data_IF_847610595465
#
_entry.id   IF_847610595465
#
_cell.length_a   1.000
_cell.length_b   1.000
_cell.length_c   1.000
_cell.angle_alpha   90.00
_cell.angle_beta   90.00
_cell.angle_gamma   90.00
#
_symmetry.space_group_name_H-M   'P 1'
#
loop_
_entity.id
_entity.type
_entity.pdbx_description
1 polymer ?
#
# COMPACT_ATOMS: atom_id res chain seq x y z
N UNK A 1 -9.46 -25.12 11.39
CA UNK A 1 -9.00 -26.02 10.29
C UNK A 1 -9.70 -25.46 8.90
N UNK A 2 -10.61 -24.18 8.92
CA UNK A 2 -10.58 -23.45 8.14
C UNK A 2 -9.76 -22.11 7.39
N UNK A 3 -8.33 -22.16 8.32
CA UNK A 3 -7.26 -20.90 7.66
C UNK A 3 -6.09 -21.48 7.49
N UNK A 4 -5.59 -22.93 7.66
CA UNK A 4 -5.11 -23.41 6.16
C UNK A 4 -5.29 -23.74 5.32
N UNK A 5 -7.01 -23.66 4.59
CA UNK A 5 -7.12 -23.53 3.47
C UNK A 5 -7.02 -22.54 2.24
N UNK A 6 -6.47 -21.42 2.96
CA UNK A 6 -6.69 -20.46 2.53
C UNK A 6 -4.82 -19.89 2.27
N UNK A 7 -4.12 -20.51 2.71
CA UNK A 7 -2.71 -20.41 2.60
C UNK A 7 -1.84 -21.17 1.74
N UNK A 8 -2.56 -21.78 0.96
CA UNK A 8 -1.86 -22.95 -0.56
C UNK A 8 -2.92 -22.03 -2.09
N UNK A 9 -3.10 -21.30 -1.62
CA UNK A 9 -3.86 -20.44 -3.44
C UNK A 9 -2.99 -19.53 -3.96
N UNK A 10 -2.76 -18.65 -2.79
CA UNK A 10 -1.79 -17.22 -3.11
C UNK A 10 -0.33 -17.65 -4.55
N UNK A 11 0.01 -18.09 -4.83
CA UNK A 11 1.05 -18.40 -5.18
C UNK A 11 0.93 -18.58 -6.88
N UNK A 12 -0.29 -18.79 -7.86
CA UNK A 12 -0.80 -19.13 -8.83
C UNK A 12 -1.56 -17.98 -9.65
N UNK A 13 -2.50 -17.37 -9.07
CA UNK A 13 -3.35 -16.19 -9.50
C UNK A 13 -2.33 -14.73 -9.84
N UNK A 14 -1.15 -14.79 -8.78
CA UNK A 14 -0.35 -13.62 -9.32
C UNK A 14 0.28 -13.53 -10.76
N UNK A 15 0.37 -14.59 -11.57
CA UNK A 15 1.16 -15.35 -12.65
C UNK A 15 -0.01 -14.97 -13.92
N UNK A 16 -1.13 -14.53 -13.19
CA UNK A 16 -2.59 -14.79 -14.46
C UNK A 16 -3.03 -12.96 -14.58
N UNK A 17 -3.11 -12.59 -13.46
CA UNK A 17 -3.36 -11.09 -13.37
C UNK A 17 -2.09 -10.22 -14.24
N UNK A 18 -1.44 -10.54 -14.57
CA UNK A 18 -0.15 -9.83 -14.97
C UNK A 18 -0.39 -9.66 -16.62
N UNK A 19 -1.52 -9.61 -17.20
CA UNK A 19 -1.34 -10.11 -18.73
C UNK A 19 -2.33 -9.62 -19.48
N UNK A 20 -3.77 -8.61 -19.10
CA UNK A 20 -4.64 -8.41 -19.92
C UNK A 20 -5.27 -6.58 -19.65
N UNK A 21 -4.69 -6.33 -18.51
CA UNK A 21 -5.00 -4.52 -17.90
C UNK A 21 -3.65 -4.02 -17.25
N UNK A 22 -3.53 -3.11 -17.45
CA UNK A 22 -2.63 -2.27 -16.61
C UNK A 22 -3.38 -2.40 -14.92
N UNK A 23 -3.18 -3.41 -14.21
CA UNK A 23 -3.83 -3.67 -13.35
C UNK A 23 -3.41 -3.10 -12.12
N UNK A 24 -4.58 -2.32 -11.24
CA UNK A 24 -3.44 -1.35 -10.28
C UNK A 24 -3.33 -2.71 -9.25
N UNK A 25 -1.85 -2.39 -9.29
CA UNK A 25 -0.91 -3.60 -8.37
C UNK A 25 -0.70 -2.72 -6.92
N UNK A 26 -0.57 -3.48 -5.58
CA UNK A 26 -0.15 -3.14 -4.99
C UNK A 26 1.02 -2.57 -4.23
N UNK A 27 1.93 -3.40 -5.03
CA UNK A 27 3.64 -3.35 -4.75
C UNK A 27 3.73 -1.80 -5.96
N UNK A 28 2.97 -2.02 -7.07
CA UNK A 28 3.13 -0.59 -7.78
C UNK A 28 2.51 0.76 -7.31
N UNK A 29 1.18 0.55 -6.28
CA UNK A 29 1.05 1.85 -5.77
C UNK A 29 2.41 2.01 -4.59
N UNK A 30 2.37 1.29 -3.45
CA UNK A 30 3.72 1.35 -2.65
C UNK A 30 4.82 1.78 -3.11
N UNK A 31 5.20 1.15 -4.36
CA UNK A 31 6.37 1.95 -4.85
C UNK A 31 6.53 2.88 -5.43
N UNK A 32 5.44 3.31 -5.89
CA UNK A 32 5.12 4.82 -5.87
C UNK A 32 5.59 5.90 -4.75
N UNK A 33 4.98 5.33 -3.97
CA UNK A 33 5.53 5.93 -2.43
C UNK A 33 7.01 5.90 -2.32
N UNK A 34 7.83 5.30 -2.34
CA UNK A 34 9.21 4.85 -2.05
C UNK A 34 10.24 5.86 -3.50
N UNK A 35 9.39 5.67 -4.79
CA UNK A 35 10.12 6.39 -5.78
C UNK A 35 9.66 7.64 -5.86
N UNK A 36 8.90 8.27 -5.03
CA UNK A 36 8.16 9.37 -5.33
C UNK A 36 7.64 9.79 -6.11
N UNK A 37 7.03 9.12 -6.56
CA UNK A 37 6.17 9.32 -8.27
C UNK A 37 4.43 9.73 -7.72
N UNK A 38 4.76 11.34 -7.45
CA UNK A 38 3.16 11.55 -7.14
C UNK A 38 2.22 11.02 -8.70
N UNK A 39 2.45 10.92 -9.55
CA UNK A 39 1.43 11.07 -10.70
C UNK A 39 0.82 9.40 -10.95
N UNK A 40 1.76 8.75 -10.47
CA UNK A 40 1.19 7.22 -10.52
C UNK A 40 0.54 6.86 -8.93
N UNK A 41 0.94 7.75 -7.95
CA UNK A 41 -0.04 7.70 -6.95
C UNK A 41 -1.53 7.95 -7.30
N UNK A 42 -1.64 9.00 -7.60
CA UNK A 42 -2.91 9.81 -7.84
C UNK A 42 -3.38 8.67 -8.85
N UNK A 43 -2.66 8.52 -9.91
CA UNK A 43 -4.25 7.57 -10.89
C UNK A 43 -4.79 7.10 -10.30
N UNK A 44 -3.64 6.38 -9.40
CA UNK A 44 -4.26 4.64 -9.13
C UNK A 44 -5.48 5.35 -7.88
N UNK A 45 -4.98 6.18 -6.95
CA UNK A 45 -6.35 7.09 -6.29
C UNK A 45 -7.56 7.35 -7.40
N UNK A 46 -7.48 8.44 -8.06
CA UNK A 46 -8.61 8.31 -8.82
C UNK A 46 -8.99 7.13 -9.68
N UNK A 47 -8.35 6.35 -9.71
CA UNK A 47 -9.09 5.51 -10.33
C UNK A 47 -10.27 4.25 -8.97
N UNK A 48 -9.91 4.94 -8.20
CA UNK A 48 -10.62 4.25 -7.03
C UNK A 48 -9.59 3.28 -6.64
N UNK A 49 -8.53 3.01 -6.48
CA UNK A 49 -7.30 2.55 -5.81
C UNK A 49 -7.40 2.71 -3.96
N UNK A 50 -7.79 1.65 -3.18
CA UNK A 50 -7.88 1.95 -1.58
C UNK A 50 -6.50 2.50 -1.30
N UNK A 51 -6.21 3.45 -0.67
CA UNK A 51 -5.29 4.31 0.12
C UNK A 51 -4.66 3.06 1.04
N UNK A 52 -5.13 2.98 2.04
CA UNK A 52 -4.77 2.04 3.17
C UNK A 52 -4.67 0.43 2.47
N UNK A 53 -4.36 0.30 1.15
CA UNK A 53 -4.04 -1.09 0.68
C UNK A 53 -2.66 -1.68 1.70
N UNK A 54 -2.42 -2.82 2.15
CA UNK A 54 -1.63 -2.97 2.94
C UNK A 54 -0.34 -3.96 2.34
N UNK A 55 0.88 -3.59 2.26
CA UNK A 55 1.74 -4.82 1.26
C UNK A 55 1.37 -6.57 2.15
N UNK A 56 1.06 -7.50 1.28
CA UNK A 56 1.04 -8.73 1.88
C UNK A 56 1.93 -9.49 2.50
N UNK A 57 3.54 -8.56 2.81
CA UNK A 57 4.04 -9.80 3.40
C UNK A 57 4.56 -8.91 4.39
N UNK A 58 4.79 -7.10 4.70
CA UNK A 58 4.87 -6.70 5.55
C UNK A 58 3.69 -5.90 6.68
N UNK A 59 2.46 -5.93 5.48
CA UNK A 59 0.95 -5.51 5.85
C UNK A 59 1.44 -3.91 6.21
N UNK A 60 3.01 -3.14 5.84
CA UNK A 60 3.30 -1.66 5.60
C UNK A 60 2.25 -1.37 4.03
N UNK A 61 1.43 0.08 4.72
CA UNK A 61 1.07 0.92 3.64
C UNK A 61 1.63 2.29 3.10
N UNK A 62 1.32 2.40 2.08
CA UNK A 62 1.40 3.75 1.41
C UNK A 62 2.14 4.88 2.45
N UNK A 63 1.08 5.31 3.40
CA UNK A 63 1.05 5.95 4.11
C UNK A 63 2.12 5.95 5.35
N UNK A 64 2.73 4.57 5.59
CA UNK A 64 4.14 4.45 6.09
C UNK A 64 5.15 4.95 5.76
N UNK A 65 5.30 4.61 4.48
CA UNK A 65 6.34 4.98 3.16
C UNK A 65 6.56 6.31 3.65
N UNK A 66 5.20 7.01 3.51
CA UNK A 66 5.28 8.36 2.75
C UNK A 66 6.01 9.32 4.42
N UNK A 67 5.39 8.83 5.57
CA UNK A 67 5.79 9.14 6.64
C UNK A 67 7.40 8.88 6.68
N UNK A 68 8.05 7.85 6.61
CA UNK A 68 9.32 7.59 6.79
C UNK A 68 10.09 7.99 5.84
N UNK A 69 9.96 8.46 4.45
CA UNK A 69 10.77 9.34 3.92
C UNK A 69 10.04 10.53 3.58
N UNK A 70 9.50 10.95 4.35
CA UNK A 70 9.78 12.40 5.05
C UNK A 70 8.72 13.28 3.88
N UNK A 71 8.04 12.93 3.59
CA UNK A 71 7.20 13.33 1.84
C UNK A 71 5.74 13.86 2.62
N UNK A 72 6.10 15.31 3.04
CA UNK A 72 4.75 16.14 3.32
C UNK A 72 3.78 15.70 2.04
N UNK A 73 4.36 16.00 0.70
CA UNK A 73 3.16 16.27 -0.19
C UNK A 73 2.55 14.68 -0.45
N UNK A 74 2.80 13.72 -0.36
CA UNK A 74 2.45 12.38 -0.51
C UNK A 74 1.64 11.78 0.24
N UNK A 75 2.10 12.38 1.88
CA UNK A 75 1.27 12.44 3.07
C UNK A 75 -0.26 13.27 3.16
N UNK A 76 -0.33 14.23 2.30
CA UNK A 76 -1.30 15.17 1.68
C UNK A 76 -2.14 14.24 1.36
N UNK A 77 -1.62 13.89 -0.18
CA UNK A 77 -2.57 13.40 -0.70
C UNK A 77 -3.18 11.37 -0.49
N UNK A 78 -2.50 10.86 0.08
CA UNK A 78 -2.96 10.08 0.50
C UNK A 78 -3.87 10.29 2.06
N UNK A 79 -3.90 11.55 2.56
CA UNK A 79 -4.58 12.01 3.96
C UNK A 79 -6.19 11.91 2.98
N UNK A 80 -6.07 12.93 1.88
CA UNK A 80 -7.03 13.63 1.26
C UNK A 80 -7.95 12.37 0.47
N UNK A 81 -7.26 11.44 0.33
CA UNK A 81 -7.57 10.16 -0.62
C UNK A 81 -8.45 9.35 0.83
N UNK A 82 -8.45 9.47 2.20
CA UNK A 82 -9.23 8.54 2.87
C UNK A 82 -8.40 7.74 3.54
N UNK A 83 -6.80 7.54 3.27
CA UNK A 83 -5.83 6.75 4.55
C UNK A 83 -6.10 7.06 5.33
N UNK A 84 -6.26 5.72 6.34
CA UNK A 84 -6.45 5.54 7.54
C UNK A 84 -5.12 6.22 8.43
N UNK A 85 -5.02 6.37 9.34
CA UNK A 85 -3.62 7.05 10.27
C UNK A 85 -3.56 5.66 11.13
N UNK A 86 -4.39 4.95 11.63
CA UNK A 86 -3.64 4.06 12.29
C UNK A 86 -3.92 2.55 12.04
N UNK A 87 -3.64 1.99 10.69
CA UNK A 87 -3.29 1.03 10.23
C UNK A 87 -2.15 0.73 11.11
N UNK A 88 -2.31 -0.83 11.43
CA UNK A 88 -0.50 -1.03 12.07
C UNK A 88 0.10 -2.09 10.85
N UNK A 89 1.19 -1.84 10.69
CA UNK A 89 2.14 -2.80 9.89
C UNK A 89 2.13 -4.16 11.08
N UNK A 90 3.10 -5.26 10.40
CA UNK A 90 3.45 -6.34 11.26
C UNK A 90 4.29 -6.32 12.26
N UNK A 91 4.96 -5.11 12.86
CA UNK A 91 5.49 -4.88 14.02
C UNK A 91 4.96 -4.10 14.66
N UNK A 92 3.49 -4.20 14.82
CA UNK A 92 2.34 -3.24 15.37
C UNK A 92 2.42 -1.67 15.35
N UNK A 93 3.63 -1.53 14.15
CA UNK A 93 3.84 0.07 14.04
C UNK A 93 2.63 0.94 13.42
N UNK A 94 1.81 1.83 13.68
CA UNK A 94 1.64 2.88 13.24
C UNK A 94 2.52 3.81 11.92
N UNK A 95 1.69 4.41 10.88
CA UNK A 95 2.35 5.75 10.48
C UNK A 95 2.96 6.67 11.34
N UNK A 96 2.20 7.06 12.70
CA UNK A 96 2.66 8.06 13.46
C UNK A 96 3.53 7.44 14.84
N UNK A 97 3.81 5.78 14.60
CA UNK A 97 5.32 5.56 14.96
C UNK A 97 6.24 5.19 14.76
N UNK A 98 6.60 5.52 13.35
CA UNK A 98 7.64 5.69 11.96
C UNK A 98 7.56 7.24 11.79
N UNK A 99 6.78 8.36 12.22
CA UNK A 99 6.99 9.70 12.38
C UNK A 99 8.01 10.27 13.65
N UNK A 100 7.58 9.24 14.79
CA UNK A 100 8.22 9.70 16.21
C UNK A 100 10.01 9.33 16.48
N UNK A 101 10.35 8.04 15.40
CA UNK A 101 11.81 7.41 15.98
C UNK A 101 12.41 8.29 14.68
#
# INVERSE_FOLDING_TARGET
RLRDLFRSQTTNERKLTSSILPVLDVNTFINAALDKDIDTLQKYLYAGFPPDQPDPLTRVTALHIAVESANLRFVQILLQAGAQVNVCDSSFSTPLHIAAY
#
